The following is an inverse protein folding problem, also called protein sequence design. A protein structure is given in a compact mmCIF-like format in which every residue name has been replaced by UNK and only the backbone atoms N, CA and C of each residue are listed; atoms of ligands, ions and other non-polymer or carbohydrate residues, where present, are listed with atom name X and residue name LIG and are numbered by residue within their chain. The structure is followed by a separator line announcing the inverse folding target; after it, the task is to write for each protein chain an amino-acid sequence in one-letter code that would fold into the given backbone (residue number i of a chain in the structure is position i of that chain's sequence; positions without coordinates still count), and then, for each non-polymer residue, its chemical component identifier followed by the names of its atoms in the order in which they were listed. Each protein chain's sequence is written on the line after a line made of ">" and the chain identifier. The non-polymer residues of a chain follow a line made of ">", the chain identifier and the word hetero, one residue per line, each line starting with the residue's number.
data_IF_211380954591
#
_entry.id   IF_211380954591
#
_cell.length_a   1.000
_cell.length_b   1.000
_cell.length_c   1.000
_cell.angle_alpha   90.00
_cell.angle_beta   90.00
_cell.angle_gamma   90.00
#
_symmetry.space_group_name_H-M   'P 1'
#
loop_
_entity.id
_entity.type
_entity.pdbx_description
1 polymer ?
#
# COMPACT_ATOMS: atom_id res chain seq x y z
N UNK A 1 29.47 -66.51 -23.40
CA UNK A 1 27.62 -66.95 -23.36
C UNK A 1 26.83 -66.46 -22.46
N UNK A 2 26.48 -64.74 -22.33
CA UNK A 2 25.46 -64.73 -21.66
C UNK A 2 25.61 -63.25 -21.54
N UNK A 3 24.50 -62.52 -22.46
CA UNK A 3 24.70 -61.32 -22.75
C UNK A 3 23.80 -60.79 -21.17
N UNK A 4 24.07 -59.76 -20.15
CA UNK A 4 23.58 -59.37 -19.24
C UNK A 4 23.11 -57.64 -19.89
N UNK A 5 21.93 -57.76 -20.32
CA UNK A 5 21.64 -56.71 -20.46
C UNK A 5 21.25 -55.31 -19.16
N UNK A 6 22.19 -54.35 -19.34
CA UNK A 6 22.19 -53.26 -18.25
C UNK A 6 21.31 -52.45 -18.20
N UNK A 7 19.78 -52.38 -17.79
CA UNK A 7 18.81 -51.67 -18.58
C UNK A 7 19.11 -50.15 -17.51
N UNK A 8 19.81 -49.06 -18.36
CA UNK A 8 20.24 -47.46 -17.33
C UNK A 8 18.81 -46.88 -17.56
N UNK A 9 18.27 -47.32 -15.99
CA UNK A 9 16.90 -46.64 -16.04
C UNK A 9 17.41 -44.97 -15.81
N UNK A 10 17.44 -44.23 -16.89
CA UNK A 10 17.56 -42.48 -16.16
C UNK A 10 16.19 -42.17 -15.95
N UNK A 11 16.45 -41.76 -15.07
CA UNK A 11 15.29 -40.91 -13.64
C UNK A 11 15.52 -39.38 -14.46
N UNK A 12 14.95 -38.84 -15.38
CA UNK A 12 14.64 -37.47 -15.31
C UNK A 12 14.05 -36.43 -14.25
N UNK A 13 14.14 -36.55 -13.22
CA UNK A 13 14.23 -35.47 -12.55
C UNK A 13 13.53 -34.18 -12.90
N UNK A 14 12.24 -34.09 -13.49
CA UNK A 14 12.00 -32.60 -14.19
C UNK A 14 12.29 -31.89 -12.71
N UNK A 15 12.87 -31.24 -12.54
CA UNK A 15 12.91 -29.65 -11.03
C UNK A 15 11.15 -28.96 -11.79
N UNK A 16 10.77 -29.19 -11.20
CA UNK A 16 9.82 -27.84 -11.48
C UNK A 16 10.28 -26.64 -10.49
N UNK A 17 10.51 -25.57 -11.22
CA UNK A 17 11.45 -24.74 -11.06
C UNK A 17 9.82 -23.73 -10.46
N UNK A 18 9.27 -23.66 -9.51
CA UNK A 18 8.67 -22.61 -8.62
C UNK A 18 9.13 -21.26 -8.74
N UNK A 19 9.13 -20.92 -9.76
CA UNK A 19 9.12 -19.11 -10.02
C UNK A 19 8.03 -18.62 -9.37
N UNK A 20 8.30 -18.53 -8.23
CA UNK A 20 7.65 -17.23 -7.11
C UNK A 20 7.59 -16.11 -7.89
N UNK A 21 6.49 -15.58 -8.60
CA UNK A 21 6.64 -14.57 -8.93
C UNK A 21 6.35 -13.47 -7.16
N UNK A 22 7.50 -12.88 -7.03
CA UNK A 22 7.85 -11.72 -6.24
C UNK A 22 7.09 -10.67 -7.35
N UNK A 23 6.11 -10.41 -7.81
CA UNK A 23 5.43 -9.62 -8.12
C UNK A 23 4.72 -9.04 -7.25
N UNK A 24 5.01 -7.53 -6.46
CA UNK A 24 4.23 -7.54 -5.44
C UNK A 24 5.08 -6.70 -4.12
N UNK A 25 5.86 -7.14 -3.72
CA UNK A 25 6.82 -6.40 -2.67
C UNK A 25 7.21 -5.19 -2.72
N UNK A 26 7.39 -4.76 -3.98
CA UNK A 26 8.16 -3.26 -4.62
C UNK A 26 6.56 -2.26 -4.32
N UNK A 27 5.25 -2.55 -4.58
CA UNK A 27 4.56 -1.54 -4.21
C UNK A 27 3.32 -2.24 -3.05
N UNK A 28 3.79 -2.42 -2.42
CA UNK A 28 2.86 -2.79 -1.19
C UNK A 28 2.93 -1.54 -0.34
N UNK A 29 4.23 -1.14 -0.45
CA UNK A 29 3.64 0.29 0.60
C UNK A 29 2.92 1.21 0.04
N UNK A 30 3.32 1.50 -1.53
CA UNK A 30 2.86 2.41 -2.19
C UNK A 30 0.56 2.02 -2.51
N UNK A 31 0.70 0.65 -2.42
CA UNK A 31 -1.23 0.18 -2.33
C UNK A 31 -1.26 0.73 -0.80
N UNK A 32 -0.73 0.35 0.17
CA UNK A 32 -1.22 0.76 1.43
C UNK A 32 -1.55 2.30 1.43
N UNK A 33 -0.73 3.40 1.28
CA UNK A 33 -1.24 4.46 0.95
C UNK A 33 -2.25 4.87 0.35
N UNK A 34 -2.00 4.01 -1.09
CA UNK A 34 -3.90 4.36 -2.14
C UNK A 34 -4.81 3.81 -0.80
N UNK A 35 -4.86 2.61 -0.54
CA UNK A 35 -5.90 2.36 0.57
C UNK A 35 -6.76 3.18 1.51
N UNK A 36 -5.42 3.66 2.31
CA UNK A 36 -5.61 4.51 3.14
C UNK A 36 -5.85 5.64 2.75
N UNK A 37 -5.64 6.62 1.84
CA UNK A 37 -6.53 7.14 0.89
C UNK A 37 -8.30 7.41 0.50
N UNK A 38 -8.56 6.36 0.42
CA UNK A 38 -9.69 5.99 -0.27
C UNK A 38 -10.04 5.51 0.92
N UNK A 39 -9.99 5.35 2.10
CA UNK A 39 -11.00 4.60 3.38
C UNK A 39 -10.93 6.65 3.74
N UNK A 40 -9.67 7.35 4.04
CA UNK A 40 -10.23 8.65 4.30
C UNK A 40 -11.21 9.30 3.64
N UNK A 41 -11.34 9.41 2.39
CA UNK A 41 -12.14 10.33 1.56
C UNK A 41 -13.70 9.28 1.22
N UNK A 42 -13.21 8.02 1.39
CA UNK A 42 -14.56 7.26 2.11
C UNK A 42 -15.51 7.72 3.73
N UNK A 43 -14.60 7.91 4.09
CA UNK A 43 -14.90 7.89 5.85
C UNK A 43 -14.94 6.71 5.92
N UNK A 44 -14.43 5.84 5.92
CA UNK A 44 -14.56 4.46 6.40
C UNK A 44 -13.45 4.12 7.46
N UNK A 45 -13.96 4.71 8.67
CA UNK A 45 -13.20 4.53 9.98
C UNK A 45 -12.39 3.29 10.49
N UNK A 46 -13.15 2.19 10.60
CA UNK A 46 -12.97 0.84 10.63
C UNK A 46 -11.63 0.63 9.98
N UNK A 47 -11.62 0.85 8.60
CA UNK A 47 -10.91 0.48 7.60
C UNK A 47 -9.38 1.44 7.66
N UNK A 48 -9.63 2.35 8.02
CA UNK A 48 -8.54 3.60 7.76
C UNK A 48 -8.27 3.32 9.06
N UNK A 49 -8.64 3.14 10.73
CA UNK A 49 -7.73 2.04 11.78
C UNK A 49 -6.97 1.03 11.36
N UNK A 50 -7.10 0.36 10.45
CA UNK A 50 -6.67 -0.94 10.35
C UNK A 50 -5.29 -1.04 9.34
N UNK A 51 -5.44 0.21 8.80
CA UNK A 51 -4.34 0.74 7.71
C UNK A 51 -3.70 1.19 8.73
N UNK A 52 -3.68 1.75 9.36
CA UNK A 52 -2.52 3.20 10.29
C UNK A 52 -2.52 2.07 11.71
N UNK A 53 -0.95 2.38 11.74
CA UNK A 53 -0.40 1.73 12.98
C UNK A 53 -0.93 2.66 14.42
N UNK A 54 -0.92 2.02 15.09
CA UNK A 54 -1.72 2.41 16.76
C UNK A 54 -0.56 3.66 16.83
N UNK A 55 0.42 4.14 17.14
CA UNK A 55 0.74 5.51 16.91
C UNK A 55 0.68 6.66 15.91
N UNK A 56 -0.47 6.19 14.58
CA UNK A 56 -0.47 7.11 13.62
C UNK A 56 -2.16 7.46 13.76
N UNK A 57 -2.58 6.29 14.46
CA UNK A 57 -4.67 6.26 14.45
C UNK A 57 -5.12 6.89 14.67
N UNK A 58 -4.59 7.63 15.71
CA UNK A 58 -5.69 8.92 16.65
C UNK A 58 -5.43 10.11 15.71
N UNK A 59 -4.38 10.79 14.75
CA UNK A 59 -4.11 11.77 14.09
C UNK A 59 -4.88 11.27 12.40
N UNK A 60 -4.86 10.26 12.44
CA UNK A 60 -5.81 9.62 11.27
C UNK A 60 -7.38 9.53 11.67
N UNK A 61 -7.65 9.35 12.05
CA UNK A 61 -9.21 9.38 13.19
C UNK A 61 -9.45 10.96 13.26
N UNK A 62 -8.69 11.65 13.27
CA UNK A 62 -8.68 13.36 13.86
C UNK A 62 -8.71 13.97 12.07
N UNK A 63 -7.69 13.50 11.22
CA UNK A 63 -8.12 14.05 9.92
C UNK A 63 -9.14 13.62 9.53
N UNK A 64 -10.01 12.81 9.09
CA UNK A 64 -10.98 11.92 8.64
C UNK A 64 -12.18 12.51 9.21
N UNK A 65 -12.13 13.17 10.69
CA UNK A 65 -13.45 14.24 11.01
C UNK A 65 -13.56 15.29 11.06
N UNK A 66 -12.03 15.58 10.08
CA UNK A 66 -12.42 16.95 9.28
C UNK A 66 -13.31 16.74 8.12
N UNK A 67 -13.24 15.81 7.61
CA UNK A 67 -13.65 15.74 6.68
C UNK A 67 -15.11 15.08 6.64
N UNK A 68 -15.94 15.47 8.11
CA UNK A 68 -17.31 14.59 8.29
C UNK A 68 -18.24 15.35 7.31
N UNK A 69 -18.13 17.03 7.42
CA UNK A 69 -18.86 17.73 6.93
C UNK A 69 -19.11 18.14 5.25
N UNK A 70 -18.35 17.72 4.83
CA UNK A 70 -18.21 18.08 3.17
C UNK A 70 -17.88 16.60 2.62
N UNK A 71 -18.72 17.14 1.80
CA UNK A 71 -18.23 15.59 0.47
C UNK A 71 -16.83 15.38 -0.33
N UNK A 72 -16.14 14.36 -0.61
CA UNK A 72 -14.69 14.09 -0.45
C UNK A 72 -14.65 12.84 -1.46
N UNK A 73 -13.89 13.56 -2.40
CA UNK A 73 -13.00 12.12 -3.33
C UNK A 73 -12.22 12.75 -3.94
N UNK A 74 -10.74 11.53 -4.24
CA UNK A 74 -10.02 11.62 -4.85
C UNK A 74 -9.90 12.13 -6.11
N UNK A 75 -8.72 12.75 -6.92
CA UNK A 75 -8.78 13.09 -8.34
C UNK A 75 -7.11 13.05 -8.32
N UNK A 76 -6.82 12.61 -9.67
CA UNK A 76 -5.57 12.26 -9.71
C UNK A 76 -4.64 11.27 -9.41
N UNK A 77 -5.03 10.32 -8.72
CA UNK A 77 -4.17 10.27 -7.77
C UNK A 77 -2.96 8.71 -8.35
N UNK A 78 -2.23 9.15 -8.03
CA UNK A 78 -0.98 8.55 -8.22
C UNK A 78 0.28 8.39 -6.92
N UNK A 79 0.84 7.04 -6.87
CA UNK A 79 1.79 6.98 -6.08
C UNK A 79 2.43 6.41 -6.12
N UNK A 80 3.88 6.67 -5.12
CA UNK A 80 5.26 6.04 -5.70
C UNK A 80 6.32 6.15 -4.65
N UNK A 81 6.60 4.94 -4.52
CA UNK A 81 7.62 4.89 -3.20
C UNK A 81 9.16 5.32 -3.74
N UNK A 82 9.36 6.62 -3.04
CA UNK A 82 10.30 7.47 -3.42
C UNK A 82 11.78 7.10 -2.50
N UNK A 83 11.72 6.60 -1.44
CA UNK A 83 13.10 6.30 -1.01
C UNK A 83 12.52 5.15 0.08
N UNK A 84 13.39 5.30 0.80
CA UNK A 84 13.03 4.24 2.58
C UNK A 84 14.25 4.96 3.81
N UNK A 85 13.26 5.29 4.93
CA UNK A 85 14.36 5.11 6.32
C UNK A 85 14.56 4.72 7.31
N UNK A 86 15.51 3.85 6.95
CA UNK A 86 15.52 2.07 7.55
C UNK A 86 14.52 1.36 7.48
N UNK A 87 13.74 0.73 8.25
CA UNK A 87 12.40 -0.12 7.63
C UNK A 87 11.54 0.62 7.37
N UNK A 88 11.54 1.97 6.89
CA UNK A 88 10.31 3.24 6.79
C UNK A 88 10.53 3.27 5.62
N UNK A 89 9.37 3.09 4.65
CA UNK A 89 9.05 3.15 3.28
C UNK A 89 8.11 4.99 3.39
N UNK A 90 9.24 5.09 2.17
CA UNK A 90 8.46 6.68 1.91
C UNK A 90 7.88 6.52 0.59
N UNK A 91 6.34 7.14 0.73
CA UNK A 91 5.27 6.92 -0.44
C UNK A 91 5.38 8.54 -0.33
N UNK A 92 5.27 8.91 -2.02
CA UNK A 92 4.88 10.44 -2.27
C UNK A 92 3.60 9.99 -3.37
N UNK A 93 2.65 10.85 -2.91
CA UNK A 93 1.28 10.77 -3.99
C UNK A 93 1.25 12.05 -4.91
N UNK A 94 0.86 11.80 -6.37
CA UNK A 94 0.56 13.25 -6.82
C UNK A 94 -1.14 12.72 -6.91
N UNK A 95 -1.94 14.43 -7.19
CA UNK A 95 -2.99 14.58 -7.13
C UNK A 95 -3.53 15.19 -6.12
N UNK A 96 -5.17 15.29 -5.42
CA UNK A 96 -5.47 16.08 -4.85
C UNK A 96 -6.89 15.28 -4.00
N UNK A 97 -7.12 15.89 -3.04
CA UNK A 97 -8.50 15.46 -2.45
C UNK A 97 -9.08 16.81 -2.39
N UNK A 98 -10.68 16.68 -3.20
CA UNK A 98 -11.49 17.69 -3.73
C UNK A 98 -12.37 17.76 -2.04
N UNK A 99 -12.45 18.31 -1.43
CA UNK A 99 -13.86 18.65 -0.54
C UNK A 99 -14.81 18.97 -0.95
N UNK A 100 -15.78 19.18 -0.91
CA UNK A 100 -16.70 19.93 -1.54
C UNK A 100 -17.96 20.25 -0.74
N UNK A 101 -17.96 21.18 -0.02
CA UNK A 101 -19.04 22.35 0.79
C UNK A 101 -20.08 23.58 -0.02
N UNK A 102 -21.28 23.20 0.19
CA UNK A 102 -21.70 24.22 -0.59
C UNK A 102 -21.76 24.29 -1.66
N UNK A 103 -21.52 23.08 -2.97
CA UNK A 103 -21.18 23.26 -4.27
C UNK A 103 -19.62 24.03 -4.42
N UNK A 104 -19.01 24.32 -3.34
CA UNK A 104 -17.78 24.92 -3.52
C UNK A 104 -16.49 23.81 -3.46
N UNK A 105 -15.60 23.37 -4.08
CA UNK A 105 -14.44 22.83 -4.26
C UNK A 105 -13.12 23.55 -3.47
N UNK A 106 -12.66 22.64 -2.46
CA UNK A 106 -11.85 23.06 -2.20
C UNK A 106 -10.37 21.64 -2.21
N UNK A 107 -9.14 22.63 -2.78
CA UNK A 107 -8.51 21.17 -3.52
C UNK A 107 -7.26 21.01 -2.47
N UNK A 108 -7.18 19.69 -1.42
CA UNK A 108 -5.81 19.40 -0.67
C UNK A 108 -4.51 18.78 -1.94
N UNK A 109 -3.25 19.50 -2.02
CA UNK A 109 -2.47 18.64 -2.80
C UNK A 109 -1.73 17.63 -1.75
N UNK A 110 -2.31 16.73 -2.76
CA UNK A 110 -1.12 15.40 -2.07
C UNK A 110 0.38 15.36 -2.23
N UNK A 111 0.49 16.14 -3.18
CA UNK A 111 2.31 15.96 -3.66
C UNK A 111 2.86 16.83 -2.35
N UNK A 112 2.90 17.49 -1.47
CA UNK A 112 3.34 18.24 -0.95
C UNK A 112 3.27 17.62 0.95
N UNK A 113 2.91 16.04 0.53
CA UNK A 113 3.12 15.11 2.07
C UNK A 113 4.23 13.89 1.41
N UNK A 114 4.65 13.67 2.07
CA UNK A 114 5.35 12.18 2.06
C UNK A 114 4.89 11.31 3.55
N UNK A 115 4.31 10.29 3.10
CA UNK A 115 3.42 9.15 3.97
C UNK A 115 4.47 8.12 4.37
N UNK A 116 5.05 7.59 5.64
CA UNK A 116 5.61 7.38 6.44
C UNK A 116 5.03 5.38 6.56
N UNK A 117 5.59 4.42 6.03
CA UNK A 117 5.02 3.21 5.37
C UNK A 117 5.85 2.13 6.51
N UNK A 118 5.26 1.69 7.75
CA UNK A 118 5.98 0.40 8.01
C UNK A 118 4.85 -0.44 8.24
N UNK A 119 6.26 -1.59 7.92
CA UNK A 119 5.43 -3.18 7.97
C UNK A 119 5.81 -4.01 9.39
N UNK A 120 4.29 -4.01 9.58
CA UNK A 120 4.24 -4.35 10.88
C UNK A 120 2.95 -6.10 10.79
N UNK A 121 3.26 -7.31 11.53
CA UNK A 121 2.61 -8.40 11.64
C UNK A 121 2.62 -9.10 10.21
N UNK A 122 3.32 -8.10 8.85
CA UNK A 122 3.23 -8.96 7.54
C UNK A 122 2.44 -7.70 6.38
N UNK A 123 1.81 -6.98 7.84
CA UNK A 123 1.29 -6.14 6.80
C UNK A 123 2.11 -4.65 6.75
N UNK A 124 1.90 -3.81 5.26
CA UNK A 124 2.17 -2.34 5.61
C UNK A 124 1.23 -1.55 5.97
N UNK A 125 1.63 -1.02 6.94
CA UNK A 125 0.34 0.33 7.58
C UNK A 125 1.37 2.16 7.24
N UNK A 126 0.36 2.79 6.99
CA UNK A 126 0.77 4.25 7.59
C UNK A 126 1.31 4.46 9.23
N UNK A 127 2.06 5.53 8.87
CA UNK A 127 2.47 5.09 10.60
C UNK A 127 2.84 7.00 10.66
N UNK A 128 3.22 8.06 9.48
CA UNK A 128 2.93 9.30 9.85
C UNK A 128 2.99 9.53 8.19
N UNK A 129 3.07 10.97 8.59
CA UNK A 129 3.19 12.25 7.33
C UNK A 129 3.96 13.08 7.76
N UNK A 130 5.22 13.63 6.71
CA UNK A 130 5.86 14.61 6.74
C UNK A 130 5.51 15.42 5.73
#
# INVERSE_FOLDING_TARGET
>A
MRKFFLIVLVTVISGLSLTACVSGSGNAPVKAVEDYLDALVKKDEARLSTLSCGEWEDDALLELDSFQAVTTRLDGLACSQTGSDGDTALVLCNGKIIATYNDEDQELDLSVRTYEVVQEGGEWLVCGVR
#
